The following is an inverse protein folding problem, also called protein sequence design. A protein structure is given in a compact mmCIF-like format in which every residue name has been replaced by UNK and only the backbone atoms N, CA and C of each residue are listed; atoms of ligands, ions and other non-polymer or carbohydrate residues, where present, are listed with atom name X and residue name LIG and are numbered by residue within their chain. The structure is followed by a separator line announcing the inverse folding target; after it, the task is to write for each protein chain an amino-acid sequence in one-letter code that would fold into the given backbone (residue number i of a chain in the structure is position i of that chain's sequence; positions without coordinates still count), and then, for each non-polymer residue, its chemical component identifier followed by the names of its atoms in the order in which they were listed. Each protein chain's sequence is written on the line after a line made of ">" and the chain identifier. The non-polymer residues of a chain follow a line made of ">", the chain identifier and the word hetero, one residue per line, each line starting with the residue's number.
data_IF_201012066344
#
_entry.id   IF_201012066344
#
_cell.length_a   1.000
_cell.length_b   1.000
_cell.length_c   1.000
_cell.angle_alpha   90.00
_cell.angle_beta   90.00
_cell.angle_gamma   90.00
#
_symmetry.space_group_name_H-M   'P 1'
#
loop_
_entity.id
_entity.type
_entity.pdbx_description
1 polymer ?
#
# COMPACT_ATOMS: atom_id res chain seq x y z
N UNK A 1 -11.66 21.01 -2.96
CA UNK A 1 -11.66 21.76 -4.61
C UNK A 1 -10.12 22.78 -4.26
N UNK A 2 -9.08 22.11 -5.03
CA UNK A 2 -8.18 22.97 -5.28
C UNK A 2 -7.73 23.19 -6.51
N UNK A 3 -7.98 25.04 -6.81
CA UNK A 3 -8.06 25.60 -8.08
C UNK A 3 -6.54 25.39 -8.88
N UNK A 4 -5.97 24.54 -8.77
CA UNK A 4 -4.57 24.73 -10.00
C UNK A 4 -5.04 25.54 -10.87
N UNK A 5 -3.62 26.16 -11.76
CA UNK A 5 -3.81 26.92 -12.87
C UNK A 5 -4.13 26.09 -13.81
N UNK A 6 -4.81 25.92 -15.03
CA UNK A 6 -5.49 25.50 -15.77
C UNK A 6 -4.33 24.67 -17.10
N UNK A 7 -2.59 24.79 -16.78
CA UNK A 7 -1.91 23.88 -17.68
C UNK A 7 -0.93 23.15 -16.65
N UNK A 8 -1.24 23.10 -15.22
CA UNK A 8 -0.34 21.85 -14.91
C UNK A 8 -1.19 20.59 -14.78
N UNK A 9 -2.26 20.87 -14.33
CA UNK A 9 -2.82 19.58 -14.39
C UNK A 9 -3.35 18.77 -15.66
N UNK A 10 -2.72 19.25 -17.09
CA UNK A 10 -2.81 19.13 -18.35
C UNK A 10 -1.82 18.03 -18.26
N UNK A 11 -0.56 19.14 -18.07
CA UNK A 11 0.83 18.24 -18.06
C UNK A 11 1.41 17.12 -17.46
N UNK A 12 0.36 16.81 -15.42
CA UNK A 12 0.54 16.10 -15.02
C UNK A 12 -0.12 14.58 -15.96
N UNK A 13 -1.40 14.77 -16.39
CA UNK A 13 -2.11 13.78 -16.94
C UNK A 13 -1.47 13.39 -18.07
N UNK A 14 -0.59 14.11 -19.44
CA UNK A 14 0.22 13.95 -20.08
C UNK A 14 1.34 12.84 -20.20
N UNK A 15 1.93 13.58 -18.62
CA UNK A 15 3.10 12.45 -18.28
C UNK A 15 2.59 11.04 -17.45
N UNK A 16 1.50 11.15 -17.47
CA UNK A 16 0.94 9.41 -16.95
C UNK A 16 0.33 8.91 -18.47
N UNK A 17 -0.38 9.70 -19.26
CA UNK A 17 -0.35 8.94 -20.48
C UNK A 17 0.39 8.65 -21.74
N UNK A 18 1.68 9.37 -21.50
CA UNK A 18 2.96 8.54 -22.41
C UNK A 18 3.94 7.59 -21.37
N UNK A 19 2.89 6.56 -21.14
CA UNK A 19 3.80 5.79 -20.22
C UNK A 19 4.70 4.99 -21.33
N UNK A 20 5.98 5.55 -21.80
CA UNK A 20 7.13 4.24 -22.08
C UNK A 20 7.33 3.30 -20.84
N UNK A 21 6.19 2.73 -20.90
CA UNK A 21 6.72 1.32 -19.93
C UNK A 21 8.18 1.19 -20.97
N UNK A 22 8.98 1.04 -20.39
CA UNK A 22 10.62 0.17 -20.95
C UNK A 22 10.07 -1.51 -20.97
N UNK A 23 9.80 -1.96 -22.56
CA UNK A 23 10.06 -3.43 -22.08
C UNK A 23 11.50 -4.02 -21.09
N UNK A 24 10.85 -4.46 -20.09
CA UNK A 24 12.04 -5.19 -19.19
C UNK A 24 12.19 -6.89 -19.14
N UNK A 25 12.65 -7.23 -20.25
CA UNK A 25 12.96 -8.35 -20.99
C UNK A 25 12.96 -9.24 -19.55
N UNK A 26 13.01 -9.42 -18.35
CA UNK A 26 13.26 -9.96 -17.17
C UNK A 26 12.15 -9.49 -15.95
N UNK A 27 11.35 -9.19 -16.04
CA UNK A 27 10.19 -8.47 -15.32
C UNK A 27 10.39 -9.46 -13.93
N UNK A 28 9.85 -9.98 -13.82
CA UNK A 28 10.10 -11.29 -12.55
C UNK A 28 11.54 -11.24 -11.91
N UNK A 29 12.53 -11.19 -12.81
CA UNK A 29 13.62 -10.89 -11.46
C UNK A 29 14.03 -9.82 -11.21
N UNK A 30 13.27 -8.20 -12.31
CA UNK A 30 13.58 -6.91 -11.33
C UNK A 30 12.81 -6.79 -10.59
N UNK A 31 11.13 -7.09 -10.39
CA UNK A 31 10.84 -6.98 -9.27
C UNK A 31 10.33 -8.08 -7.74
N UNK A 32 11.96 -8.93 -7.85
CA UNK A 32 12.35 -9.88 -6.98
C UNK A 32 11.51 -11.10 -6.33
N UNK A 33 10.41 -11.19 -7.42
CA UNK A 33 9.65 -12.17 -6.76
C UNK A 33 10.42 -13.84 -6.85
N UNK A 34 11.03 -13.81 -8.16
CA UNK A 34 11.93 -15.00 -7.90
C UNK A 34 13.18 -15.11 -6.96
N UNK A 35 13.44 -14.24 -6.31
CA UNK A 35 14.66 -14.00 -5.21
C UNK A 35 13.82 -14.42 -3.61
N UNK A 36 12.64 -13.87 -3.91
CA UNK A 36 11.36 -13.76 -2.74
C UNK A 36 11.16 -15.20 -2.27
N UNK A 37 10.75 -16.02 -3.42
CA UNK A 37 10.51 -17.00 -3.35
C UNK A 37 11.34 -18.54 -3.03
N UNK A 38 12.72 -17.84 -3.92
CA UNK A 38 13.98 -18.85 -3.19
C UNK A 38 14.46 -18.85 -1.83
N UNK A 39 13.69 -17.80 -1.29
CA UNK A 39 14.56 -17.18 0.58
C UNK A 39 13.14 -18.08 0.69
N UNK A 40 12.06 -18.03 0.68
CA UNK A 40 10.98 -19.01 1.37
C UNK A 40 11.24 -20.45 1.40
N UNK A 41 12.06 -20.80 0.19
CA UNK A 41 12.60 -22.48 -0.14
C UNK A 41 13.18 -22.52 0.77
N UNK A 42 13.77 -22.22 0.31
CA UNK A 42 15.91 -22.58 1.35
C UNK A 42 15.24 -22.00 3.02
N UNK A 43 15.04 -21.27 3.41
CA UNK A 43 14.37 -21.60 4.68
C UNK A 43 13.20 -22.62 5.60
N UNK A 44 12.33 -22.88 4.23
CA UNK A 44 11.74 -23.96 4.60
C UNK A 44 12.52 -25.49 4.81
N UNK A 45 13.85 -25.89 3.77
CA UNK A 45 14.36 -26.79 3.70
C UNK A 45 15.69 -26.62 4.88
N UNK A 46 15.84 -25.47 5.56
CA UNK A 46 16.41 -25.62 6.47
C UNK A 46 15.90 -25.54 7.83
N UNK A 47 15.02 -25.69 7.84
CA UNK A 47 13.82 -25.68 9.15
C UNK A 47 13.81 -24.30 9.91
N UNK A 48 14.41 -22.77 8.93
CA UNK A 48 14.20 -21.70 9.35
C UNK A 48 13.21 -20.87 9.32
N UNK A 49 12.65 -20.02 10.88
CA UNK A 49 11.88 -19.32 10.09
C UNK A 49 12.38 -18.15 9.20
N UNK A 50 11.39 -17.92 7.86
CA UNK A 50 11.83 -16.78 7.08
C UNK A 50 11.75 -15.48 7.71
N UNK A 51 12.76 -14.62 7.00
CA UNK A 51 12.74 -13.09 7.58
C UNK A 51 11.45 -12.42 7.14
N UNK A 52 10.57 -12.44 6.37
CA UNK A 52 8.82 -11.69 5.95
C UNK A 52 8.55 -12.67 6.80
N UNK A 53 7.37 -12.86 7.73
CA UNK A 53 6.57 -13.48 8.19
C UNK A 53 5.23 -12.52 8.76
N UNK A 54 4.66 -13.43 9.24
CA UNK A 54 2.76 -13.18 9.69
C UNK A 54 3.16 -11.77 10.68
N UNK A 55 4.27 -11.66 11.68
CA UNK A 55 4.35 -10.61 12.73
C UNK A 55 4.31 -8.95 11.54
N UNK A 56 5.11 -8.97 10.50
CA UNK A 56 5.36 -8.12 9.53
C UNK A 56 4.16 -8.02 9.03
N UNK A 57 3.44 -8.85 8.37
CA UNK A 57 2.01 -8.87 8.05
C UNK A 57 1.14 -8.18 8.84
N UNK A 58 0.80 -8.35 9.62
CA UNK A 58 0.10 -7.59 10.73
C UNK A 58 0.93 -6.16 10.94
N UNK A 59 1.80 -5.81 11.47
CA UNK A 59 2.61 -4.16 11.23
C UNK A 59 2.40 -3.69 10.43
N UNK A 60 1.94 -3.92 9.19
CA UNK A 60 1.62 -3.54 7.65
C UNK A 60 0.30 -2.88 7.76
N UNK A 61 -0.21 -4.18 8.42
CA UNK A 61 -1.92 -4.16 8.55
C UNK A 61 -2.52 -2.95 9.77
N UNK A 62 -1.46 -2.74 10.35
CA UNK A 62 -1.89 -2.07 11.70
C UNK A 62 -1.53 -0.60 11.06
N UNK A 63 -0.32 0.04 10.29
CA UNK A 63 -0.01 0.73 9.67
C UNK A 63 -1.31 1.18 8.60
N UNK A 64 -1.59 0.47 7.87
CA UNK A 64 -2.97 0.54 6.78
C UNK A 64 -4.15 0.92 7.53
N UNK A 65 -4.32 0.24 8.91
CA UNK A 65 -5.93 0.50 9.31
C UNK A 65 -5.69 1.85 9.95
N UNK A 66 -4.35 1.97 10.38
CA UNK A 66 -4.41 3.14 11.18
C UNK A 66 -4.35 4.39 10.09
N UNK A 67 -4.01 4.59 8.96
CA UNK A 67 -4.61 5.13 8.25
C UNK A 67 -5.79 5.90 7.54
N UNK A 68 -6.46 4.81 7.37
CA UNK A 68 -7.94 4.78 7.10
C UNK A 68 -8.83 5.34 8.94
N UNK A 69 -7.94 4.95 9.57
CA UNK A 69 -8.93 5.59 10.72
C UNK A 69 -8.45 7.08 10.88
N UNK A 70 -7.17 7.16 10.60
CA UNK A 70 -6.92 9.12 10.19
C UNK A 70 -7.63 10.02 9.53
N UNK A 71 -7.90 8.96 7.92
CA UNK A 71 -8.67 9.46 7.35
C UNK A 71 -10.09 9.82 7.46
N UNK A 72 -10.74 8.84 8.44
CA UNK A 72 -12.22 8.97 9.02
C UNK A 72 -12.41 9.75 9.68
N UNK A 73 -11.35 10.29 10.64
CA UNK A 73 -11.20 11.06 11.78
C UNK A 73 -10.70 12.56 11.28
N UNK A 74 -10.30 12.97 9.70
CA UNK A 74 -10.05 14.05 9.66
C UNK A 74 -8.27 14.47 10.38
N UNK A 75 -7.77 13.69 10.97
CA UNK A 75 -6.89 14.26 11.72
C UNK A 75 -6.08 13.14 11.74
N UNK A 76 -4.41 13.81 12.24
CA UNK A 76 -3.35 13.30 11.86
C UNK A 76 -3.16 12.44 14.15
N UNK A 77 -3.21 10.69 13.82
CA UNK A 77 -3.26 9.95 14.94
C UNK A 77 -1.73 9.82 15.20
N UNK A 78 -1.79 9.32 16.58
CA UNK A 78 -0.39 8.99 17.15
C UNK A 78 -0.41 7.21 16.84
N UNK A 79 0.27 6.36 16.39
CA UNK A 79 0.62 5.51 16.31
C UNK A 79 1.56 4.73 17.26
N UNK A 80 0.88 3.79 18.13
CA UNK A 80 -0.11 2.96 17.51
C UNK A 80 -1.06 3.24 18.36
N UNK A 81 -2.31 3.24 17.48
CA UNK A 81 -3.94 4.02 17.99
C UNK A 81 -4.65 2.79 18.68
N UNK A 82 -5.21 3.63 20.34
CA UNK A 82 -5.81 2.84 20.76
C UNK A 82 -7.05 2.39 19.92
N UNK A 83 -7.45 1.01 20.04
CA UNK A 83 -8.56 0.43 19.93
C UNK A 83 -8.69 0.00 18.52
N UNK A 84 -7.65 0.03 18.19
CA UNK A 84 -7.41 -0.60 16.41
C UNK A 84 -7.94 -1.79 16.05
N UNK A 85 -7.64 -3.06 17.04
CA UNK A 85 -8.30 -4.21 16.44
C UNK A 85 -9.61 -4.37 16.54
N UNK A 86 -10.16 -3.28 16.85
CA UNK A 86 -11.84 -3.55 16.80
C UNK A 86 -12.26 -2.36 15.85
N UNK A 87 -11.33 -1.67 15.30
CA UNK A 87 -11.88 -0.77 14.24
C UNK A 87 -12.29 -1.39 12.72
N UNK A 88 -12.84 -1.36 12.33
CA UNK A 88 -13.59 -1.15 10.70
C UNK A 88 -13.64 -0.28 10.09
N UNK A 89 -13.19 0.01 9.14
CA UNK A 89 -12.83 0.95 7.76
C UNK A 89 -14.41 1.12 7.04
N UNK A 90 -14.65 2.28 6.84
CA UNK A 90 -15.76 2.47 5.88
C UNK A 90 -15.88 2.05 4.81
N UNK A 91 -14.90 1.90 4.47
CA UNK A 91 -14.64 0.84 2.99
C UNK A 91 -14.72 -0.46 2.72
N UNK A 92 -14.19 -0.84 4.19
CA UNK A 92 -14.55 -2.70 4.48
C UNK A 92 -16.06 -2.56 4.80
N UNK A 93 -16.82 -1.55 5.17
CA UNK A 93 -18.20 -1.16 5.54
C UNK A 93 -19.03 -1.46 4.12
N UNK A 94 -18.37 -0.97 2.84
CA UNK A 94 -18.96 -0.29 1.85
C UNK A 94 -19.84 1.26 1.77
N UNK A 95 -19.24 1.25 2.63
CA UNK A 95 -20.40 3.01 3.05
C UNK A 95 -19.11 4.16 2.41
N UNK A 96 -18.11 3.43 2.08
CA UNK A 96 -16.62 4.94 1.73
C UNK A 96 -17.40 5.29 0.27
N UNK A 97 -17.74 6.43 0.11
CA UNK A 97 -17.98 7.36 -0.96
C UNK A 97 -16.53 8.13 -1.29
N UNK A 98 -16.06 7.83 -3.06
CA UNK A 98 -15.05 8.88 -3.20
C UNK A 98 -15.36 9.78 -3.71
N UNK A 99 -16.59 9.98 -4.06
CA UNK A 99 -17.06 11.54 -4.40
C UNK A 99 -16.96 13.08 -3.55
N UNK A 100 -17.26 12.27 -1.88
CA UNK A 100 -17.41 13.02 -0.80
C UNK A 100 -16.08 13.10 -0.51
N UNK A 101 -15.78 14.70 -0.22
CA UNK A 101 -14.55 14.38 0.62
C UNK A 101 -14.52 14.13 2.02
#
# INVERSE_FOLDING_TARGET
>A
NVKGNVGEDLVEKQNAEMGLMPVVSDEESEYGYIAENRHMIQSFLEGKRPEENFSDGVNVTELLMTAYMSAEQEKTIAFPPPDLDSFVPAVAKGEWNPKKP
#
